data_IF_544558655693
#
_entry.id   IF_544558655693
#
_cell.length_a   1.000
_cell.length_b   1.000
_cell.length_c   1.000
_cell.angle_alpha   90.00
_cell.angle_beta   90.00
_cell.angle_gamma   90.00
#
_symmetry.space_group_name_H-M   'P 1'
#
loop_
_entity.id
_entity.type
_entity.pdbx_description
1 polymer ?
#
# COMPACT_ATOMS: atom_id res chain seq x y z
N UNK A 1 -48.33 10.49 77.18
CA UNK A 1 -49.20 9.37 76.95
C UNK A 1 -50.02 10.03 75.93
N UNK A 2 -49.67 10.52 74.48
CA UNK A 2 -50.76 11.32 73.79
C UNK A 2 -51.81 10.30 72.94
N UNK A 3 -52.60 10.13 73.20
CA UNK A 3 -53.89 9.46 72.25
C UNK A 3 -53.44 10.05 71.03
N UNK A 4 -53.76 9.00 70.14
CA UNK A 4 -53.95 9.33 68.67
C UNK A 4 -55.08 8.93 68.25
N UNK A 5 -56.07 9.85 68.23
CA UNK A 5 -57.54 9.78 67.76
C UNK A 5 -57.54 9.57 66.70
N UNK A 6 -57.49 8.37 65.63
CA UNK A 6 -57.53 8.05 64.28
C UNK A 6 -59.13 8.38 64.08
N UNK A 7 -59.36 9.22 63.07
CA UNK A 7 -60.75 8.88 62.96
C UNK A 7 -61.23 8.36 61.68
N UNK A 8 -62.00 7.42 61.69
CA UNK A 8 -62.07 6.52 60.21
C UNK A 8 -63.04 7.61 59.65
N UNK A 9 -62.12 7.85 58.20
CA UNK A 9 -62.87 8.66 57.19
C UNK A 9 -63.63 7.48 56.51
N UNK A 10 -64.68 7.31 56.75
CA UNK A 10 -65.44 6.33 55.54
C UNK A 10 -65.62 7.05 54.33
N UNK A 11 -64.95 7.07 53.22
CA UNK A 11 -65.20 7.24 52.01
C UNK A 11 -66.09 6.35 51.35
N UNK A 12 -67.45 7.30 51.00
CA UNK A 12 -68.26 6.63 50.42
C UNK A 12 -68.41 6.66 48.63
N UNK A 13 -67.81 6.12 47.79
CA UNK A 13 -67.81 6.76 46.42
C UNK A 13 -69.31 6.35 45.97
N UNK A 14 -69.59 7.51 45.66
CA UNK A 14 -71.43 7.35 44.87
C UNK A 14 -71.20 7.45 43.34
N UNK A 15 -70.11 7.02 42.91
CA UNK A 15 -70.41 6.80 41.05
C UNK A 15 -70.66 5.74 40.83
N UNK A 16 -71.95 5.59 40.05
CA UNK A 16 -72.45 4.59 39.98
C UNK A 16 -72.07 3.30 39.64
N UNK A 17 -70.83 3.61 38.69
CA UNK A 17 -69.42 2.27 38.50
C UNK A 17 -69.24 1.54 39.62
N UNK A 18 -68.93 2.07 40.91
CA UNK A 18 -68.54 1.59 41.55
C UNK A 18 -69.47 0.57 42.81
N UNK A 19 -70.34 0.71 42.65
CA UNK A 19 -71.23 0.15 43.11
C UNK A 19 -71.44 -1.20 42.04
N UNK A 20 -70.96 -2.39 42.52
CA UNK A 20 -70.60 -4.07 42.11
C UNK A 20 -71.67 -4.61 42.22
N UNK A 21 -73.10 -4.20 41.74
CA UNK A 21 -74.03 -4.54 41.48
C UNK A 21 -75.08 -4.45 40.82
N UNK A 22 -75.24 -5.35 39.25
CA UNK A 22 -76.06 -4.92 38.30
C UNK A 22 -75.37 -4.37 37.27
N UNK A 23 -74.22 -4.41 36.42
CA UNK A 23 -73.54 -4.43 35.38
C UNK A 23 -74.16 -5.31 34.24
N UNK A 24 -75.32 -4.48 33.41
CA UNK A 24 -75.70 -5.29 32.30
C UNK A 24 -74.35 -5.93 31.62
N UNK A 25 -74.30 -7.35 31.80
CA UNK A 25 -73.25 -7.93 30.83
C UNK A 25 -71.58 -7.83 30.35
N UNK A 26 -71.30 -8.15 30.80
CA UNK A 26 -69.97 -7.97 31.17
C UNK A 26 -68.80 -8.36 29.76
N UNK A 27 -69.71 -8.45 28.57
CA UNK A 27 -69.38 -8.51 27.43
C UNK A 27 -68.80 -7.33 26.06
N UNK A 28 -69.80 -6.11 26.80
CA UNK A 28 -69.14 -5.00 25.51
C UNK A 28 -68.19 -3.83 26.32
N UNK A 29 -67.14 -3.90 27.59
CA UNK A 29 -66.68 -3.37 28.03
C UNK A 29 -65.40 -3.18 26.36
N UNK A 30 -65.54 -2.69 25.85
CA UNK A 30 -64.64 -2.28 24.75
C UNK A 30 -64.36 -0.67 26.01
N UNK A 31 -62.72 -0.79 26.18
CA UNK A 31 -62.32 0.01 26.79
C UNK A 31 -62.48 1.16 25.81
N UNK A 32 -63.22 2.10 26.17
CA UNK A 32 -63.47 3.52 25.89
C UNK A 32 -62.15 4.31 26.15
N UNK A 33 -61.19 4.32 25.73
CA UNK A 33 -60.00 5.28 25.87
C UNK A 33 -60.68 6.05 25.80
N UNK A 34 -60.26 7.50 26.51
CA UNK A 34 -60.35 8.65 26.03
C UNK A 34 -59.87 9.08 24.55
N UNK A 35 -60.85 9.64 23.40
CA UNK A 35 -59.53 9.62 22.05
C UNK A 35 -58.24 10.52 22.23
N UNK A 36 -58.01 10.93 23.23
CA UNK A 36 -56.88 11.67 23.44
C UNK A 36 -55.92 10.72 24.03
N UNK A 37 -56.01 9.57 24.70
CA UNK A 37 -55.27 9.15 24.71
C UNK A 37 -54.67 7.66 23.66
N UNK A 38 -55.61 7.70 22.68
CA UNK A 38 -55.54 6.79 21.51
C UNK A 38 -54.78 7.91 20.19
N UNK A 39 -54.89 9.15 20.42
CA UNK A 39 -53.92 9.95 20.10
C UNK A 39 -52.62 10.16 20.09
N UNK A 40 -52.12 10.15 22.04
CA UNK A 40 -51.03 10.10 21.81
C UNK A 40 -50.69 8.56 21.94
N UNK A 41 -51.19 7.56 22.10
CA UNK A 41 -50.05 6.11 21.88
C UNK A 41 -50.10 5.95 20.18
N UNK A 42 -50.78 6.83 19.52
CA UNK A 42 -50.11 6.84 17.73
C UNK A 42 -48.76 7.53 17.70
N UNK A 43 -48.79 8.78 18.61
CA UNK A 43 -47.88 9.48 18.10
C UNK A 43 -46.71 8.59 19.13
N UNK A 44 -46.78 8.27 19.85
CA UNK A 44 -45.86 7.56 20.78
C UNK A 44 -45.52 6.36 19.13
N UNK A 45 -46.16 5.38 18.92
CA UNK A 45 -45.92 4.56 18.01
C UNK A 45 -45.04 5.26 16.86
N UNK A 46 -45.78 6.33 16.00
CA UNK A 46 -44.98 7.13 15.14
C UNK A 46 -43.50 7.32 15.12
N UNK A 47 -43.30 7.63 16.70
CA UNK A 47 -41.98 8.64 17.02
C UNK A 47 -41.22 7.49 17.42
N UNK A 48 -41.56 6.12 18.24
CA UNK A 48 -40.83 5.11 17.86
C UNK A 48 -40.03 4.64 16.56
N UNK A 49 -41.37 4.31 15.66
CA UNK A 49 -40.97 3.87 14.32
C UNK A 49 -40.21 4.64 13.72
N UNK A 50 -40.23 6.06 13.86
CA UNK A 50 -39.15 6.67 13.20
C UNK A 50 -37.65 6.45 13.69
N UNK A 51 -37.85 6.20 15.10
CA UNK A 51 -35.98 6.33 15.62
C UNK A 51 -35.80 5.04 15.75
N UNK A 52 -36.59 4.11 15.14
CA UNK A 52 -36.06 3.32 14.80
C UNK A 52 -35.72 2.82 13.43
N UNK A 53 -36.11 3.94 12.66
CA UNK A 53 -35.92 4.05 11.07
C UNK A 53 -34.58 4.64 11.04
N UNK A 54 -34.19 5.47 11.83
CA UNK A 54 -33.08 6.18 11.88
C UNK A 54 -32.06 5.53 12.68
N UNK A 55 -32.35 5.11 13.52
CA UNK A 55 -31.19 3.89 14.00
C UNK A 55 -30.52 3.36 13.12
N UNK A 56 -31.81 2.50 12.25
CA UNK A 56 -31.74 1.33 10.92
C UNK A 56 -30.35 2.08 9.95
N UNK A 57 -30.78 3.28 9.89
CA UNK A 57 -30.21 3.97 8.86
C UNK A 57 -28.79 4.52 8.91
N UNK A 58 -29.03 4.83 10.74
CA UNK A 58 -27.17 5.20 11.20
C UNK A 58 -26.17 3.92 11.12
N UNK A 59 -26.43 2.90 11.52
CA UNK A 59 -26.35 1.78 11.65
C UNK A 59 -26.07 1.14 9.96
N UNK A 60 -26.27 1.64 9.22
CA UNK A 60 -25.73 1.58 8.06
C UNK A 60 -25.04 2.27 7.33
N UNK A 61 -25.38 3.89 7.94
CA UNK A 61 -24.58 4.82 6.99
C UNK A 61 -23.15 4.39 7.53
N UNK A 62 -23.15 4.05 9.06
CA UNK A 62 -22.00 3.98 10.29
C UNK A 62 -20.93 2.96 9.35
N UNK A 63 -21.71 1.30 8.95
CA UNK A 63 -21.16 0.27 8.47
C UNK A 63 -20.38 0.98 7.22
N UNK A 64 -21.42 1.47 6.16
CA UNK A 64 -20.86 1.86 5.38
C UNK A 64 -19.64 2.72 4.79
N UNK A 65 -19.53 3.68 5.98
CA UNK A 65 -18.35 4.62 6.51
C UNK A 65 -17.11 3.88 7.05
N UNK A 66 -17.07 2.72 7.55
CA UNK A 66 -15.98 1.82 7.78
C UNK A 66 -15.37 1.00 6.82
N UNK A 67 -16.68 0.48 5.82
CA UNK A 67 -16.35 -0.61 4.91
C UNK A 67 -15.38 0.54 3.59
N UNK A 68 -16.04 1.90 3.38
CA UNK A 68 -15.22 3.32 3.13
C UNK A 68 -13.86 3.57 3.43
N UNK A 69 -14.05 3.39 4.84
CA UNK A 69 -12.46 4.05 4.98
C UNK A 69 -11.28 2.94 5.11
N UNK A 70 -12.01 1.52 5.74
CA UNK A 70 -11.29 0.23 5.08
C UNK A 70 -10.24 -0.12 3.88
N UNK A 71 -11.57 0.31 3.11
CA UNK A 71 -11.10 0.26 1.74
C UNK A 71 -9.81 2.02 1.11
N UNK A 72 -10.30 2.80 1.65
CA UNK A 72 -9.35 4.10 0.94
C UNK A 72 -8.19 3.93 1.61
N UNK A 73 -8.10 3.49 3.32
CA UNK A 73 -6.37 3.06 3.85
C UNK A 73 -5.76 1.85 2.64
N UNK A 74 -6.31 1.12 2.47
CA UNK A 74 -5.82 -0.02 1.26
C UNK A 74 -5.17 0.32 0.01
N UNK A 75 -6.17 0.93 -0.22
CA UNK A 75 -6.27 2.61 -1.63
C UNK A 75 -4.71 2.90 -1.42
N UNK A 76 -4.67 3.77 -0.11
CA UNK A 76 -3.66 4.82 -0.26
C UNK A 76 -2.49 4.12 0.30
N UNK A 77 -2.22 3.00 0.55
CA UNK A 77 -1.03 2.06 1.04
C UNK A 77 -0.33 1.80 -0.07
N UNK A 78 -1.31 1.20 -0.99
CA UNK A 78 -1.02 0.57 -3.03
C UNK A 78 0.06 1.72 -3.10
N UNK A 79 -0.67 3.05 -3.13
CA UNK A 79 -0.63 4.19 -4.09
C UNK A 79 0.35 4.36 -3.53
N UNK A 80 1.11 4.79 -2.08
CA UNK A 80 2.24 5.10 -1.43
C UNK A 80 3.00 4.10 -2.04
N UNK A 81 3.44 2.29 -2.06
CA UNK A 81 3.80 1.48 -2.26
C UNK A 81 4.43 1.75 -3.99
N UNK A 82 3.39 1.65 -4.63
CA UNK A 82 3.56 1.94 -6.21
C UNK A 82 4.72 3.70 -6.33
N UNK A 83 3.99 4.75 -5.68
CA UNK A 83 4.94 5.75 -5.97
C UNK A 83 6.18 5.69 -5.17
N UNK A 84 6.44 5.03 -4.46
CA UNK A 84 7.75 4.88 -3.55
C UNK A 84 9.07 3.37 -4.28
N UNK A 85 7.97 2.96 -5.55
CA UNK A 85 8.83 2.00 -6.96
C UNK A 85 9.06 2.85 -7.45
N UNK A 86 8.20 3.87 -8.40
CA UNK A 86 8.10 4.66 -9.07
C UNK A 86 9.32 5.54 -9.37
N UNK A 87 9.97 6.00 -7.89
CA UNK A 87 10.81 7.21 -7.46
C UNK A 87 12.48 5.48 -7.70
N UNK A 88 12.35 4.97 -6.94
CA UNK A 88 13.29 4.03 -7.10
C UNK A 88 13.76 3.47 -8.87
N UNK A 89 12.66 3.01 -9.23
CA UNK A 89 12.73 3.23 -10.95
C UNK A 89 13.64 4.58 -11.68
N UNK A 90 13.03 5.28 -11.15
CA UNK A 90 13.87 6.87 -11.84
C UNK A 90 15.13 6.48 -11.28
N UNK A 91 15.40 6.14 -9.92
CA UNK A 91 17.21 6.22 -9.67
C UNK A 91 17.96 5.32 -9.89
N UNK A 92 17.37 4.39 -10.59
CA UNK A 92 18.11 3.64 -11.55
C UNK A 92 18.81 3.94 -12.94
N UNK A 93 18.24 4.92 -13.44
CA UNK A 93 18.87 5.50 -14.54
C UNK A 93 19.75 6.58 -14.77
N UNK A 94 19.82 6.84 -12.80
CA UNK A 94 21.46 7.54 -12.78
C UNK A 94 22.16 6.26 -12.40
N UNK A 95 22.32 4.91 -11.77
CA UNK A 95 23.28 4.07 -12.11
C UNK A 95 23.55 3.69 -12.81
N UNK A 96 22.64 3.65 -14.13
CA UNK A 96 23.06 3.40 -15.48
C UNK A 96 23.89 4.48 -16.32
N UNK A 97 23.50 5.79 -15.69
CA UNK A 97 24.17 6.81 -16.04
C UNK A 97 25.86 6.84 -15.67
N UNK A 98 25.90 6.46 -14.74
CA UNK A 98 27.13 6.28 -13.73
C UNK A 98 27.92 5.07 -14.24
N UNK A 99 27.21 3.95 -14.95
CA UNK A 99 27.65 3.01 -15.31
C UNK A 99 28.52 3.43 -16.75
N UNK A 100 27.67 3.67 -17.55
CA UNK A 100 28.01 4.66 -18.62
C UNK A 100 29.70 5.27 -18.76
N UNK A 101 29.45 6.18 -17.77
CA UNK A 101 30.50 7.17 -17.69
C UNK A 101 31.73 6.28 -17.44
N UNK A 102 31.52 5.54 -16.05
CA UNK A 102 32.41 4.60 -16.13
C UNK A 102 32.96 3.53 -17.27
N UNK A 103 32.62 3.03 -17.77
CA UNK A 103 32.89 2.37 -19.34
C UNK A 103 33.64 3.57 -20.10
N UNK A 104 32.99 4.28 -20.35
CA UNK A 104 33.77 5.27 -21.38
C UNK A 104 34.73 5.89 -21.02
N UNK A 105 34.85 6.27 -19.66
CA UNK A 105 36.51 6.73 -19.13
C UNK A 105 37.60 5.41 -19.14
N UNK A 106 36.98 4.68 -18.48
CA UNK A 106 38.05 3.18 -18.90
C UNK A 106 38.47 3.08 -20.03
N UNK A 107 37.19 3.33 -21.32
CA UNK A 107 38.06 3.20 -22.61
C UNK A 107 38.64 4.03 -23.13
N UNK A 108 38.39 5.23 -22.54
CA UNK A 108 39.54 6.39 -22.87
C UNK A 108 40.76 6.28 -22.05
N UNK A 109 40.63 5.39 -21.39
CA UNK A 109 42.05 5.34 -20.52
C UNK A 109 42.72 4.36 -21.24
N UNK A 110 42.45 3.29 -22.03
CA UNK A 110 42.66 2.45 -22.90
C UNK A 110 43.38 3.11 -24.38
N UNK A 111 43.18 4.28 -24.86
CA UNK A 111 43.41 4.36 -25.92
C UNK A 111 44.31 5.49 -26.03
N UNK A 112 45.52 5.00 -26.39
CA UNK A 112 46.96 6.09 -26.35
C UNK A 112 46.32 7.37 -26.93
N UNK A 113 46.23 8.59 -26.48
CA UNK A 113 46.22 9.76 -27.03
C UNK A 113 47.11 10.15 -28.49
N UNK A 114 46.58 10.03 -29.69
CA UNK A 114 47.35 10.61 -30.35
C UNK A 114 47.45 11.82 -30.19
N UNK A 115 48.54 12.60 -30.33
CA UNK A 115 48.92 14.17 -30.47
C UNK A 115 49.94 14.37 -29.01
N UNK A 116 50.29 13.93 -28.30
CA UNK A 116 51.73 14.48 -27.15
C UNK A 116 53.01 13.87 -27.93
N UNK A 117 53.39 14.65 -28.88
CA UNK A 117 55.04 14.70 -29.15
C UNK A 117 56.13 14.91 -28.00
N UNK A 118 56.16 14.08 -27.37
CA UNK A 118 56.84 13.90 -26.30
C UNK A 118 57.61 12.65 -26.14
N UNK A 119 58.83 12.68 -26.32
CA UNK A 119 59.75 11.14 -26.70
C UNK A 119 59.55 10.77 -25.31
N UNK A 120 59.46 9.07 -24.98
CA UNK A 120 59.29 8.57 -23.65
C UNK A 120 61.25 8.93 -22.96
N UNK A 121 60.61 9.65 -21.67
CA UNK A 121 62.01 9.24 -20.49
C UNK A 121 62.24 8.08 -20.54
N UNK A 122 63.60 7.68 -20.66
CA UNK A 122 63.53 6.50 -20.00
C UNK A 122 63.97 6.58 -18.33
N UNK A 123 62.79 5.84 -17.57
CA UNK A 123 63.01 5.66 -16.23
C UNK A 123 61.81 5.54 -15.42
N UNK A 124 60.39 6.16 -15.85
CA UNK A 124 59.32 5.50 -15.46
C UNK A 124 58.69 4.77 -15.89
N UNK A 125 58.72 3.24 -15.02
CA UNK A 125 58.92 2.12 -15.28
C UNK A 125 56.99 2.03 -14.22
N UNK A 126 56.32 3.03 -13.71
CA UNK A 126 55.14 3.01 -13.31
C UNK A 126 53.78 3.92 -13.71
N UNK A 127 53.61 3.63 -14.81
CA UNK A 127 52.96 4.51 -15.32
C UNK A 127 51.26 4.35 -15.80
N UNK A 128 51.10 2.95 -15.64
CA UNK A 128 50.00 2.18 -15.99
C UNK A 128 48.99 1.17 -14.98
N UNK A 129 49.35 1.92 -13.78
CA UNK A 129 48.17 1.58 -12.37
C UNK A 129 47.52 2.63 -11.75
N UNK A 130 48.03 3.88 -12.12
CA UNK A 130 47.19 4.73 -11.26
C UNK A 130 45.43 5.50 -12.18
N UNK A 131 44.90 4.61 -11.63
CA UNK A 131 43.75 4.76 -12.03
C UNK A 131 43.00 5.94 -11.76
N UNK A 132 42.73 7.00 -13.13
CA UNK A 132 42.26 8.67 -13.02
C UNK A 132 41.40 8.27 -11.63
N UNK A 133 42.32 9.46 -10.73
CA UNK A 133 41.38 9.87 -9.63
C UNK A 133 40.04 9.96 -9.46
N UNK A 134 39.69 10.78 -10.97
CA UNK A 134 38.22 11.13 -11.04
C UNK A 134 37.71 9.64 -11.13
N UNK A 135 38.21 8.86 -11.91
CA UNK A 135 37.40 7.55 -12.28
C UNK A 135 36.81 6.64 -10.51
N UNK A 136 38.21 6.54 -10.09
CA UNK A 136 38.00 6.13 -8.49
C UNK A 136 36.90 6.84 -7.67
N UNK A 137 37.28 8.47 -7.78
CA UNK A 137 36.25 9.16 -6.87
C UNK A 137 34.09 8.86 -7.61
N UNK A 138 34.38 8.57 -8.87
CA UNK A 138 32.68 7.84 -9.21
C UNK A 138 32.51 6.68 -9.43
N UNK A 139 33.44 5.77 -9.41
CA UNK A 139 33.54 4.23 -8.85
C UNK A 139 32.36 4.25 -7.08
N UNK A 140 33.49 5.22 -6.70
CA UNK A 140 33.26 5.10 -4.69
C UNK A 140 31.59 5.67 -4.88
N UNK A 141 31.09 6.89 -5.66
CA UNK A 141 29.99 7.66 -5.53
C UNK A 141 28.83 6.38 -5.90
N UNK A 142 28.73 5.70 -7.28
CA UNK A 142 27.85 4.83 -7.25
C UNK A 142 28.37 3.44 -6.33
N UNK A 143 28.77 3.11 -5.71
CA UNK A 143 29.06 1.91 -4.91
C UNK A 143 28.44 2.67 -3.56
N UNK A 144 28.07 3.87 -3.04
CA UNK A 144 27.89 4.34 -1.82
C UNK A 144 26.49 4.71 -2.24
N UNK A 145 26.05 4.85 -3.58
CA UNK A 145 24.65 5.27 -4.31
C UNK A 145 24.04 3.66 -4.05
N UNK A 146 24.38 2.47 -4.71
CA UNK A 146 23.72 1.08 -4.59
C UNK A 146 23.52 0.74 -3.20
N UNK A 147 25.04 0.83 -1.89
CA UNK A 147 24.58 0.37 -1.29
C UNK A 147 23.16 1.40 -0.46
N UNK A 148 22.97 2.64 -0.50
CA UNK A 148 22.18 3.35 0.08
C UNK A 148 20.88 2.57 -0.50
N UNK A 149 20.55 1.88 -1.96
CA UNK A 149 19.44 1.31 -2.59
C UNK A 149 19.21 -0.09 -1.74
N UNK A 150 20.32 -0.54 -2.06
CA UNK A 150 20.08 -1.82 -0.47
C UNK A 150 19.52 -1.19 0.59
N UNK A 151 19.93 -0.52 1.38
CA UNK A 151 19.15 -0.05 2.64
C UNK A 151 17.75 0.23 2.42
N UNK A 152 16.81 0.46 1.47
CA UNK A 152 16.16 0.51 0.83
C UNK A 152 15.06 -1.03 0.47
N UNK A 153 15.70 -1.73 0.52
CA UNK A 153 15.68 -3.34 0.29
C UNK A 153 15.49 -3.39 -1.47
N UNK A 154 16.71 -2.72 -1.97
CA UNK A 154 16.29 -3.03 -3.38
C UNK A 154 17.79 -4.05 -3.86
N UNK A 155 17.27 -4.74 -4.44
CA UNK A 155 18.82 -6.19 -4.92
C UNK A 155 18.91 -6.23 -6.18
N UNK A 156 20.20 -6.39 -6.68
CA UNK A 156 20.19 -6.83 -7.97
C UNK A 156 19.85 -8.09 -8.43
N UNK A 157 19.54 -8.25 -9.51
CA UNK A 157 19.39 -9.58 -9.98
C UNK A 157 20.60 -10.02 -10.75
N UNK A 158 21.10 -11.54 -10.51
CA UNK A 158 21.77 -12.27 -10.80
C UNK A 158 21.89 -12.52 -12.41
N UNK A 159 22.84 -12.03 -12.96
CA UNK A 159 22.93 -12.44 -14.72
C UNK A 159 24.07 -12.85 -15.27
N UNK A 160 25.16 -12.60 -14.61
CA UNK A 160 26.59 -12.87 -14.97
C UNK A 160 26.39 -14.90 -15.04
N UNK A 161 26.68 -15.55 -16.23
CA UNK A 161 26.36 -16.75 -16.32
C UNK A 161 25.07 -17.76 -15.64
N UNK A 162 24.39 -16.68 -15.47
CA UNK A 162 23.12 -17.27 -14.99
C UNK A 162 22.26 -18.03 -16.46
N UNK A 163 20.97 -18.78 -16.47
CA UNK A 163 20.05 -18.71 -17.24
C UNK A 163 19.31 -17.89 -17.64
N UNK A 164 18.98 -17.78 -19.05
CA UNK A 164 17.81 -16.51 -19.05
C UNK A 164 16.52 -17.30 -18.08
N UNK A 165 15.84 -16.64 -17.37
CA UNK A 165 14.47 -16.55 -17.01
C UNK A 165 13.69 -15.34 -17.44
N UNK A 166 12.56 -16.12 -17.96
CA UNK A 166 11.67 -14.34 -18.61
C UNK A 166 10.93 -13.39 -17.29
N UNK A 167 11.06 -14.41 -16.21
CA UNK A 167 10.15 -13.49 -15.03
C UNK A 167 11.12 -12.15 -14.37
N UNK A 168 12.46 -12.40 -14.73
CA UNK A 168 13.11 -11.37 -14.17
C UNK A 168 14.56 -10.78 -15.17
N UNK A 169 14.08 -11.34 -16.39
CA UNK A 169 15.80 -10.82 -17.72
C UNK A 169 14.81 -10.77 -18.85
N UNK A 170 15.17 -9.94 -19.77
CA UNK A 170 14.50 -9.40 -20.87
C UNK A 170 15.44 -9.41 -21.80
N UNK A 171 15.07 -10.48 -23.27
CA UNK A 171 16.23 -10.60 -24.06
C UNK A 171 15.95 -9.48 -25.05
N UNK A 172 17.18 -8.83 -25.00
CA UNK A 172 17.02 -7.53 -26.30
C UNK A 172 17.83 -8.06 -27.38
N UNK A 173 19.05 -9.19 -27.67
CA UNK A 173 19.59 -9.44 -28.69
C UNK A 173 20.36 -11.06 -27.69
N UNK A 174 20.33 -11.82 -29.43
CA UNK A 174 20.89 -12.91 -29.01
C UNK A 174 22.11 -12.86 -29.86
N UNK A 175 23.41 -13.68 -29.17
CA UNK A 175 24.48 -14.00 -29.89
C UNK A 175 24.64 -15.30 -30.33
N UNK A 176 24.89 -15.56 -31.27
CA UNK A 176 25.38 -16.85 -31.70
C UNK A 176 26.53 -17.61 -30.93
N UNK A 177 26.08 -19.14 -30.59
CA UNK A 177 27.25 -19.82 -29.34
C UNK A 177 26.76 -20.97 -29.75
N UNK A 178 27.43 -21.99 -28.51
CA UNK A 178 27.30 -23.42 -28.94
C UNK A 178 26.51 -23.77 -27.95
N UNK A 179 25.93 -25.07 -28.72
CA UNK A 179 25.15 -25.63 -28.43
C UNK A 179 25.25 -25.82 -26.78
N UNK A 180 26.40 -26.11 -25.82
CA UNK A 180 26.54 -25.83 -24.35
C UNK A 180 25.92 -24.80 -23.66
N UNK A 181 26.08 -23.99 -24.28
CA UNK A 181 25.65 -22.17 -23.70
C UNK A 181 24.26 -22.03 -24.22
N UNK A 182 23.28 -22.70 -24.85
CA UNK A 182 22.29 -21.62 -25.59
C UNK A 182 20.93 -21.78 -23.99
N UNK A 183 20.73 -20.52 -24.77
CA UNK A 183 19.50 -20.08 -23.59
C UNK A 183 20.14 -19.31 -21.91
N UNK A 184 21.59 -19.27 -22.10
CA UNK A 184 22.88 -18.47 -21.11
C UNK A 184 22.65 -17.03 -21.47
N UNK A 185 23.18 -16.39 -20.21
CA UNK A 185 23.04 -15.16 -20.43
C UNK A 185 24.62 -14.64 -21.04
N UNK A 186 24.73 -14.06 -22.29
CA UNK A 186 25.84 -13.95 -23.10
C UNK A 186 26.62 -12.47 -22.60
N UNK A 187 25.66 -11.73 -21.96
CA UNK A 187 25.97 -10.31 -21.43
C UNK A 187 25.00 -9.64 -21.00
N UNK A 188 25.50 -8.35 -20.37
CA UNK A 188 24.49 -7.50 -19.49
C UNK A 188 24.04 -6.41 -20.03
N UNK A 189 23.27 -6.13 -20.91
CA UNK A 189 22.89 -4.32 -21.18
C UNK A 189 23.19 -3.54 -20.55
N UNK A 190 21.62 -4.06 -19.51
CA UNK A 190 21.19 -2.61 -18.31
C UNK A 190 21.02 -3.87 -17.10
N UNK A 191 21.55 -3.48 -15.96
CA UNK A 191 21.17 -4.12 -14.44
C UNK A 191 20.10 -4.61 -13.88
N UNK A 192 19.09 -5.52 -13.87
CA UNK A 192 18.17 -5.58 -13.48
C UNK A 192 18.26 -5.61 -11.78
N UNK A 193 16.99 -5.07 -11.38
CA UNK A 193 16.82 -4.50 -9.88
C UNK A 193 15.47 -5.25 -9.42
N UNK A 194 15.36 -5.51 -8.18
CA UNK A 194 14.40 -5.97 -7.92
C UNK A 194 14.20 -5.36 -5.82
N UNK A 195 12.86 -5.56 -5.68
CA UNK A 195 12.58 -4.99 -4.31
C UNK A 195 11.80 -6.27 -3.60
N UNK A 196 12.31 -7.10 -2.71
CA UNK A 196 11.89 -8.14 -2.01
C UNK A 196 11.73 -9.02 -3.01
N UNK A 197 10.35 -9.58 -3.54
CA UNK A 197 10.25 -10.60 -4.60
C UNK A 197 10.05 -9.77 -5.92
N UNK A 198 9.61 -8.98 -5.42
CA UNK A 198 9.19 -7.59 -6.76
C UNK A 198 10.33 -7.46 -7.83
N UNK A 199 10.12 -7.36 -8.81
CA UNK A 199 10.52 -6.92 -10.14
C UNK A 199 10.59 -5.87 -10.36
N UNK A 200 10.98 -4.59 -10.25
CA UNK A 200 11.50 -3.14 -10.26
C UNK A 200 11.50 -2.80 -11.85
N UNK A 201 12.95 -3.60 -12.15
CA UNK A 201 13.36 -3.49 -13.68
C UNK A 201 13.55 -4.60 -13.70
N UNK A 202 13.46 -5.27 -14.99
CA UNK A 202 14.04 -6.79 -15.34
C UNK A 202 15.77 -6.52 -15.75
N UNK A 203 16.63 -7.45 -16.16
CA UNK A 203 17.73 -7.52 -16.32
C UNK A 203 17.46 -7.22 -18.27
N UNK A 204 18.04 -6.03 -19.03
CA UNK A 204 18.33 -6.57 -20.47
C UNK A 204 19.59 -7.32 -20.32
N UNK A 205 19.21 -8.30 -21.28
CA UNK A 205 20.30 -9.09 -21.61
C UNK A 205 20.76 -9.63 -23.18
N UNK A 206 21.88 -9.82 -22.97
CA UNK A 206 22.29 -10.70 -24.34
C UNK A 206 21.87 -12.00 -24.42
N UNK A 207 21.25 -13.19 -25.19
CA UNK A 207 21.15 -14.78 -24.93
C UNK A 207 21.81 -15.18 -26.02
N UNK A 208 22.40 -16.52 -25.47
CA UNK A 208 23.23 -17.22 -26.26
C UNK A 208 22.12 -18.05 -27.32
N UNK A 209 22.12 -17.97 -28.24
CA UNK A 209 21.32 -18.88 -28.84
C UNK A 209 22.01 -19.87 -30.30
N UNK A 210 22.13 -21.46 -29.91
CA UNK A 210 22.79 -22.01 -31.20
C UNK A 210 21.66 -22.27 -31.98
#
# INVERSE_FOLDING_TARGET
MADEYEVPVKVVDRRWWARGEDAPGSDTAASLKPSYVEELERKLADSEKQAQEYLGKYRQASQEFEVARARMRKELAKDAERSRRDVLASLLEVVDNLDRAIDAARKTAKTPRPGSGQAPRPGSGQENDAADPLLQGVELVRQQFLSKLEGFGVTRIPTEGAMFDPLVHEAVTTVPGDEAADGRIAGVIAQGYRIGDEVLRPALVAVVKA
#
